data_IF_758919947428
#
_entry.id   IF_758919947428
#
_cell.length_a   1.000
_cell.length_b   1.000
_cell.length_c   1.000
_cell.angle_alpha   90.00
_cell.angle_beta   90.00
_cell.angle_gamma   90.00
#
_symmetry.space_group_name_H-M   'P 1'
#
loop_
_entity.id
_entity.type
_entity.pdbx_description
1 polymer ?
#
# COMPACT_ATOMS: atom_id res chain seq x y z
N UNK A 1 -6.64 -9.42 11.30
CA UNK A 1 -6.63 -8.17 10.55
C UNK A 1 -5.91 -8.14 9.15
N UNK A 2 -6.92 -8.25 8.14
CA UNK A 2 -6.17 -8.22 6.52
C UNK A 2 -6.27 -6.47 6.26
N UNK A 3 -4.72 -5.84 6.67
CA UNK A 3 -3.84 -4.94 6.51
C UNK A 3 -4.74 -4.50 4.88
N UNK A 4 -4.02 -5.77 4.09
CA UNK A 4 -4.36 -5.59 2.56
C UNK A 4 -5.74 -5.34 2.63
N UNK A 5 -6.86 -5.59 2.48
CA UNK A 5 -7.84 -5.31 2.24
C UNK A 5 -8.33 -4.50 2.40
N UNK A 6 -7.97 -3.57 3.57
CA UNK A 6 -8.23 -2.56 4.45
C UNK A 6 -7.41 -1.51 3.78
N UNK A 7 -6.11 -1.51 3.31
CA UNK A 7 -5.53 -0.15 2.80
C UNK A 7 -6.09 -0.42 1.35
N UNK A 8 -6.14 -1.48 0.80
CA UNK A 8 -6.65 -1.66 -0.88
C UNK A 8 -8.18 -0.56 -0.79
N UNK A 9 -9.61 -1.35 -0.08
CA UNK A 9 -10.32 -0.45 0.03
C UNK A 9 -10.31 0.87 0.18
N UNK A 10 -9.37 1.45 1.20
CA UNK A 10 -9.13 2.74 1.28
C UNK A 10 -8.30 3.34 0.62
N UNK A 11 -7.92 2.73 -0.57
CA UNK A 11 -7.19 3.30 -1.96
C UNK A 11 -7.92 3.64 -3.43
N UNK A 12 -8.89 2.53 -3.10
CA UNK A 12 -10.15 2.27 -4.11
C UNK A 12 -10.76 3.58 -3.72
N UNK A 13 -11.16 4.02 -2.53
CA UNK A 13 -11.90 4.82 -1.77
C UNK A 13 -11.20 6.55 -2.48
N UNK A 14 -10.68 5.81 -2.75
CA UNK A 14 -9.52 7.40 -3.15
C UNK A 14 -8.65 7.99 -1.63
N UNK A 15 -9.27 7.30 -0.62
CA UNK A 15 -8.58 8.00 0.99
C UNK A 15 -7.09 7.81 1.01
N UNK A 16 -6.40 7.01 0.56
CA UNK A 16 -5.17 7.19 0.47
C UNK A 16 -4.76 7.27 -0.72
N UNK A 17 -3.10 7.50 -1.21
CA UNK A 17 -2.81 7.54 -2.32
C UNK A 17 -1.20 7.00 -2.02
N UNK A 18 -0.46 7.00 -2.93
CA UNK A 18 0.66 5.97 -2.68
C UNK A 18 1.56 5.57 -1.90
N UNK A 19 1.59 7.43 -1.49
CA UNK A 19 3.04 7.55 -0.30
C UNK A 19 2.34 7.30 0.99
N UNK A 20 0.89 6.88 1.22
CA UNK A 20 0.23 6.48 1.92
C UNK A 20 0.17 4.67 2.26
N UNK A 21 0.11 4.03 0.80
CA UNK A 21 0.52 2.55 1.02
C UNK A 21 1.72 2.63 1.18
N UNK A 22 2.52 3.20 0.37
CA UNK A 22 4.20 2.75 1.20
C UNK A 22 4.48 3.13 2.61
N UNK A 23 3.64 4.23 3.29
CA UNK A 23 3.58 3.92 4.24
C UNK A 23 3.23 2.25 5.19
N UNK A 24 2.35 2.06 5.08
CA UNK A 24 2.08 0.64 5.42
C UNK A 24 3.25 -0.69 4.80
N UNK A 25 3.17 -0.60 4.13
CA UNK A 25 4.91 -1.41 3.48
C UNK A 25 6.35 -1.15 4.46
N UNK A 26 5.97 0.15 4.82
CA UNK A 26 7.35 0.16 6.03
C UNK A 26 7.13 -0.40 7.14
N UNK A 27 5.81 0.16 8.04
CA UNK A 27 5.53 -0.23 8.82
C UNK A 27 5.10 -2.24 8.70
N UNK A 28 5.38 -2.69 8.29
CA UNK A 28 5.51 -4.42 8.22
C UNK A 28 4.14 -4.65 7.92
N UNK A 29 3.27 -3.84 7.42
CA UNK A 29 1.66 -4.43 7.39
C UNK A 29 1.32 -4.61 6.21
N UNK A 30 1.62 -4.35 5.07
CA UNK A 30 2.09 -5.21 3.82
C UNK A 30 3.09 -5.19 3.68
N UNK A 31 3.13 -6.40 2.06
CA UNK A 31 4.15 -6.74 1.23
C UNK A 31 4.37 -5.21 0.51
N UNK A 32 5.67 -5.30 -0.38
CA UNK A 32 5.84 -4.20 -1.63
C UNK A 32 5.12 -4.62 -2.99
N UNK A 33 5.09 -6.60 -2.80
CA UNK A 33 3.94 -6.87 -4.07
C UNK A 33 2.43 -6.54 -3.91
N UNK A 34 1.90 -6.71 -2.52
CA UNK A 34 0.56 -6.04 -1.69
C UNK A 34 0.63 -4.54 -2.31
N UNK A 35 1.48 -3.79 -2.07
CA UNK A 35 1.73 -2.22 -2.44
C UNK A 35 1.78 -2.44 -4.31
N UNK A 36 2.51 -2.73 -4.84
CA UNK A 36 1.89 -2.92 -6.16
C UNK A 36 0.85 -3.12 -6.78
N UNK A 37 0.29 -4.49 -6.19
CA UNK A 37 -1.58 -4.62 -6.48
C UNK A 37 -2.38 -3.82 -6.48
N UNK A 38 -1.95 -2.95 -5.12
CA UNK A 38 -2.68 -1.80 -4.65
C UNK A 38 -2.62 -0.43 -5.53
N UNK A 39 -1.86 -0.06 -5.95
CA UNK A 39 -1.22 1.50 -6.34
C UNK A 39 -1.07 0.75 -7.68
N UNK A 40 -0.38 -0.13 -8.13
CA UNK A 40 -0.19 -0.24 -9.67
C UNK A 40 1.33 0.51 -10.09
N UNK A 41 2.31 0.54 -9.09
CA UNK A 41 3.20 0.85 -9.32
C UNK A 41 4.48 0.21 -8.31
N UNK A 42 5.31 -0.03 -8.71
CA UNK A 42 6.03 -0.73 -8.37
C UNK A 42 6.56 0.59 -6.84
N UNK A 43 7.19 -0.94 -5.77
CA UNK A 43 7.53 -0.17 -4.57
C UNK A 43 9.14 0.23 -4.54
N UNK A 44 9.56 1.23 -5.16
CA UNK A 44 10.61 1.89 -4.84
C UNK A 44 10.61 2.69 -3.64
N UNK A 45 10.67 1.81 -2.70
CA UNK A 45 11.81 2.28 -1.64
C UNK A 45 12.95 2.95 -1.87
N UNK A 46 13.00 4.76 -1.76
CA UNK A 46 14.35 5.02 -2.32
C UNK A 46 15.11 4.76 -1.01
N UNK A 47 16.44 3.90 -1.54
CA UNK A 47 17.51 3.89 -0.53
C UNK A 47 17.95 5.04 0.10
#
# INVERSE_FOLDING_TARGET
>A
MDWYATVKRHYDASRYNNANVATFVVAGKITPEQYKTITGEDYEASA
#
